data_IF_731569210578
#
_entry.id   IF_731569210578
#
_cell.length_a   1.000
_cell.length_b   1.000
_cell.length_c   1.000
_cell.angle_alpha   90.00
_cell.angle_beta   90.00
_cell.angle_gamma   90.00
#
_symmetry.space_group_name_H-M   'P 1'
#
loop_
_entity.id
_entity.type
_entity.pdbx_description
1 polymer ?
#
# COMPACT_ATOMS: atom_id res chain seq x y z
N UNK A 1 -1.34 64.13 42.74
CA UNK A 1 -0.09 64.66 42.99
C UNK A 1 1.30 63.81 43.01
N UNK A 2 1.87 65.07 41.94
CA UNK A 2 3.28 64.56 41.39
C UNK A 2 3.64 63.92 40.53
N UNK A 3 3.70 63.81 38.91
CA UNK A 3 4.83 64.19 38.77
C UNK A 3 6.25 63.95 39.27
N UNK A 4 7.20 63.43 38.39
CA UNK A 4 8.13 63.97 37.59
C UNK A 4 9.16 62.94 36.78
N UNK A 5 8.89 63.24 35.25
CA UNK A 5 9.92 62.98 34.57
C UNK A 5 11.68 62.41 34.36
N UNK A 6 12.00 61.76 33.53
CA UNK A 6 12.47 63.02 32.43
C UNK A 6 13.44 61.60 31.50
N UNK A 7 13.24 61.70 30.29
CA UNK A 7 13.80 61.73 29.10
C UNK A 7 15.54 61.02 28.91
N UNK A 8 15.68 60.41 28.33
CA UNK A 8 16.58 60.37 27.12
C UNK A 8 16.57 59.50 25.87
N UNK A 9 16.56 60.43 24.79
CA UNK A 9 16.71 59.88 23.78
C UNK A 9 18.34 59.78 22.83
N UNK A 10 18.60 58.52 22.39
CA UNK A 10 19.46 58.39 21.61
C UNK A 10 19.00 57.47 20.62
N UNK A 11 18.88 57.79 19.39
CA UNK A 11 18.94 57.30 18.38
C UNK A 11 20.57 57.48 17.43
N UNK A 12 20.46 55.70 16.91
CA UNK A 12 21.46 55.68 15.87
C UNK A 12 21.08 54.56 15.05
N UNK A 13 21.15 54.83 13.62
CA UNK A 13 21.71 54.26 12.28
C UNK A 13 20.97 53.18 11.78
N UNK A 14 20.44 53.30 11.08
CA UNK A 14 20.00 52.50 10.29
C UNK A 14 21.21 52.33 8.65
N UNK A 15 22.08 51.34 8.62
CA UNK A 15 22.57 50.57 7.67
C UNK A 15 21.77 50.13 7.04
N UNK A 16 21.53 50.95 5.13
CA UNK A 16 20.86 50.12 3.96
C UNK A 16 22.05 49.31 3.40
N UNK A 17 22.18 48.15 3.44
CA UNK A 17 22.92 47.08 2.52
C UNK A 17 22.33 46.66 1.48
N UNK A 18 22.71 47.66 0.50
CA UNK A 18 22.49 47.74 -1.07
C UNK A 18 22.29 46.25 -1.46
N UNK A 19 21.33 45.21 -2.47
CA UNK A 19 21.40 44.69 -2.75
C UNK A 19 21.86 44.62 -4.45
N UNK A 20 23.27 44.28 -4.95
CA UNK A 20 23.79 44.34 -6.42
C UNK A 20 25.40 43.83 -6.05
N UNK A 21 25.39 42.69 -7.12
CA UNK A 21 26.85 41.98 -7.03
C UNK A 21 27.42 40.50 -6.86
N UNK A 22 26.90 39.98 -7.41
CA UNK A 22 27.66 38.84 -7.17
C UNK A 22 27.16 37.77 -8.48
N UNK A 23 27.73 38.47 -10.01
CA UNK A 23 27.76 37.59 -11.52
C UNK A 23 29.49 37.23 -10.67
N UNK A 24 30.03 36.24 -10.46
CA UNK A 24 30.99 35.85 -10.69
C UNK A 24 30.80 34.53 -11.99
N UNK A 25 31.41 34.62 -12.95
CA UNK A 25 31.53 33.86 -14.57
C UNK A 25 32.50 32.46 -13.89
N UNK A 26 31.94 30.98 -14.01
CA UNK A 26 32.89 30.18 -14.09
C UNK A 26 32.92 29.58 -15.37
N UNK A 27 34.15 29.93 -16.34
CA UNK A 27 33.32 29.18 -17.29
C UNK A 27 33.83 27.76 -17.60
N UNK A 28 33.63 27.52 -18.52
CA UNK A 28 33.43 25.54 -18.81
C UNK A 28 34.86 25.45 -20.08
N UNK A 29 35.39 23.97 -19.60
CA UNK A 29 36.24 23.78 -20.55
C UNK A 29 35.36 21.92 -20.74
N UNK A 30 34.75 21.78 -21.90
CA UNK A 30 34.79 20.79 -22.81
C UNK A 30 35.84 20.06 -23.15
N UNK A 31 35.89 18.87 -22.70
CA UNK A 31 37.20 18.10 -22.80
C UNK A 31 36.20 17.23 -23.57
N UNK A 32 36.36 17.41 -25.48
CA UNK A 32 35.81 15.91 -26.21
C UNK A 32 37.00 14.79 -26.57
N UNK A 33 36.19 13.59 -26.28
CA UNK A 33 37.25 12.50 -26.65
C UNK A 33 36.13 11.75 -27.59
N UNK A 34 37.30 11.37 -28.60
CA UNK A 34 36.24 11.02 -29.79
C UNK A 34 35.57 9.48 -30.02
N UNK A 35 34.73 9.21 -30.68
CA UNK A 35 34.28 8.20 -31.14
C UNK A 35 35.42 7.46 -32.14
N UNK A 36 35.54 6.23 -31.64
CA UNK A 36 36.25 5.03 -32.43
C UNK A 36 35.20 4.29 -33.22
N UNK A 37 34.86 3.77 -33.99
CA UNK A 37 34.43 3.03 -34.83
C UNK A 37 35.25 2.07 -35.36
N UNK A 38 35.23 0.79 -34.93
CA UNK A 38 35.57 -0.25 -35.48
C UNK A 38 34.89 -1.61 -35.85
N UNK A 39 34.59 -1.52 -36.78
CA UNK A 39 33.78 -3.12 -37.60
C UNK A 39 34.82 -3.66 -37.89
N UNK A 40 34.90 -5.13 -38.21
CA UNK A 40 35.12 -6.28 -39.20
C UNK A 40 35.61 -7.56 -38.24
N UNK A 41 35.06 -8.37 -38.36
CA UNK A 41 35.64 -9.57 -38.81
C UNK A 41 35.62 -11.27 -38.11
N UNK A 42 34.55 -11.71 -38.32
CA UNK A 42 34.09 -13.13 -37.57
C UNK A 42 35.05 -13.77 -37.97
N UNK A 43 35.37 -14.95 -37.13
CA UNK A 43 35.50 -16.52 -37.19
C UNK A 43 35.63 -17.41 -36.19
N UNK A 44 34.42 -18.43 -36.28
CA UNK A 44 33.86 -19.27 -35.80
C UNK A 44 34.82 -20.78 -35.37
N UNK A 45 35.26 -20.78 -33.81
CA UNK A 45 35.37 -22.13 -33.31
C UNK A 45 35.22 -22.16 -32.17
N UNK A 46 35.27 -24.41 -31.60
CA UNK A 46 34.20 -24.79 -31.17
C UNK A 46 34.08 -24.94 -29.78
N UNK A 47 32.75 -25.40 -29.02
CA UNK A 47 31.93 -25.44 -27.55
C UNK A 47 33.21 -25.63 -26.78
N UNK A 48 33.49 -25.13 -25.76
CA UNK A 48 33.42 -25.60 -24.11
C UNK A 48 32.69 -25.80 -23.08
N UNK A 49 31.50 -26.47 -22.53
CA UNK A 49 30.84 -26.24 -21.26
C UNK A 49 30.79 -24.86 -20.84
N UNK A 50 29.45 -24.44 -20.77
CA UNK A 50 28.53 -23.50 -20.62
C UNK A 50 28.44 -23.54 -18.69
N UNK A 51 28.89 -22.64 -17.84
CA UNK A 51 28.50 -22.64 -16.76
C UNK A 51 26.75 -22.10 -16.26
N UNK A 52 26.41 -22.29 -15.73
CA UNK A 52 25.18 -21.49 -15.92
C UNK A 52 25.38 -20.45 -15.30
N UNK A 53 24.92 -18.84 -16.38
CA UNK A 53 24.67 -17.78 -15.94
C UNK A 53 23.96 -17.30 -15.02
N UNK A 54 24.65 -16.55 -13.97
CA UNK A 54 24.33 -15.90 -13.34
C UNK A 54 23.01 -15.46 -13.68
N UNK A 55 21.36 -15.34 -12.66
CA UNK A 55 20.38 -14.79 -12.78
C UNK A 55 20.63 -13.51 -11.92
N UNK A 56 20.56 -12.21 -12.83
CA UNK A 56 20.71 -11.57 -11.93
C UNK A 56 19.34 -11.18 -10.60
N UNK A 57 20.45 -10.24 -10.03
CA UNK A 57 19.06 -9.86 -8.84
C UNK A 57 18.08 -8.34 -9.54
N UNK A 58 17.12 -9.20 -9.91
CA UNK A 58 15.81 -8.59 -10.45
C UNK A 58 14.42 -9.16 -9.23
N UNK A 59 14.26 -7.67 -8.60
CA UNK A 59 12.92 -8.50 -7.68
C UNK A 59 12.01 -9.10 -8.68
N UNK A 60 11.59 -10.18 -7.81
CA UNK A 60 11.34 -11.13 -8.46
C UNK A 60 9.53 -10.95 -9.29
N UNK A 61 9.93 -11.64 -10.01
CA UNK A 61 8.98 -11.72 -11.00
C UNK A 61 7.81 -12.50 -10.79
N UNK A 62 6.69 -12.04 -10.27
CA UNK A 62 5.62 -12.92 -9.88
C UNK A 62 5.12 -12.97 -11.47
N UNK A 63 4.83 -14.46 -12.09
CA UNK A 63 4.50 -14.09 -13.10
C UNK A 63 3.03 -13.67 -13.29
N UNK A 64 2.53 -13.67 -14.98
CA UNK A 64 1.04 -12.84 -14.62
C UNK A 64 0.42 -13.93 -13.86
N UNK A 65 -0.59 -12.87 -13.30
CA UNK A 65 -1.46 -13.54 -12.18
C UNK A 65 -2.52 -14.73 -12.86
N UNK A 66 -2.67 -15.65 -12.33
CA UNK A 66 -3.66 -16.72 -12.93
C UNK A 66 -4.60 -16.39 -13.42
N UNK A 67 -5.45 -16.87 -14.37
CA UNK A 67 -6.63 -16.50 -14.83
C UNK A 67 -7.80 -17.19 -13.87
N UNK A 68 -8.39 -16.60 -13.36
CA UNK A 68 -9.13 -17.10 -12.13
C UNK A 68 -10.12 -18.63 -12.71
N UNK A 69 -10.04 -19.46 -12.40
CA UNK A 69 -10.46 -20.83 -12.63
C UNK A 69 -11.95 -20.74 -12.50
N UNK A 70 -12.57 -19.56 -11.65
CA UNK A 70 -14.19 -19.50 -11.65
C UNK A 70 -14.84 -20.21 -11.08
N UNK A 71 -14.06 -21.05 -9.91
CA UNK A 71 -14.75 -22.07 -9.23
C UNK A 71 -15.65 -21.29 -8.03
N UNK A 72 -16.59 -21.55 -7.96
CA UNK A 72 -17.68 -21.23 -7.11
C UNK A 72 -17.34 -21.69 -5.58
N UNK A 73 -17.77 -21.13 -4.35
CA UNK A 73 -18.12 -21.88 -2.97
C UNK A 73 -19.57 -22.55 -3.41
N UNK A 74 -19.54 -23.82 -2.27
CA UNK A 74 -21.19 -24.38 -2.82
C UNK A 74 -22.03 -23.41 -2.12
N UNK A 75 -22.35 -22.97 -1.34
CA UNK A 75 -22.56 -21.82 -1.04
C UNK A 75 -23.18 -20.15 -1.58
N UNK A 76 -22.49 -20.20 -2.96
CA UNK A 76 -22.76 -18.98 -3.43
C UNK A 76 -24.10 -18.69 -4.00
N UNK A 77 -24.31 -17.19 -3.80
CA UNK A 77 -25.62 -16.57 -3.91
C UNK A 77 -25.52 -16.18 -5.52
N UNK A 78 -26.06 -16.62 -6.38
CA UNK A 78 -26.28 -16.35 -7.68
C UNK A 78 -27.22 -15.03 -8.31
N UNK A 79 -27.62 -14.95 -6.86
CA UNK A 79 -28.92 -13.60 -7.21
C UNK A 79 -27.94 -12.30 -5.88
N UNK A 80 -27.19 -12.58 -5.55
CA UNK A 80 -26.02 -11.69 -5.04
C UNK A 80 -26.04 -10.40 -6.06
N UNK A 81 -25.97 -8.94 -5.12
CA UNK A 81 -26.01 -7.66 -5.64
C UNK A 81 -25.05 -6.83 -4.79
N UNK A 82 -24.38 -6.17 -4.80
CA UNK A 82 -23.31 -5.26 -4.06
C UNK A 82 -24.19 -4.48 -3.75
N UNK A 83 -24.14 -4.56 -2.06
CA UNK A 83 -24.37 -2.73 -1.39
C UNK A 83 -23.34 -1.81 -0.97
N UNK A 84 -21.97 -2.37 -1.30
CA UNK A 84 -21.15 -1.39 -0.99
C UNK A 84 -20.34 -0.94 -2.54
N UNK A 85 -19.68 -0.36 -2.97
CA UNK A 85 -18.69 -0.02 -3.47
C UNK A 85 -17.36 -0.80 -3.70
N UNK A 86 -17.07 -0.51 -2.15
CA UNK A 86 -15.82 -1.50 -1.66
C UNK A 86 -16.00 -2.83 -1.60
N UNK A 87 -15.70 -3.93 -2.49
CA UNK A 87 -16.09 -5.31 -2.12
C UNK A 87 -15.68 -5.82 -0.96
N UNK A 88 -14.26 -5.64 -0.48
CA UNK A 88 -13.05 -5.91 0.81
C UNK A 88 -14.53 -5.27 1.95
N UNK A 89 -14.57 -4.20 1.90
CA UNK A 89 -15.61 -3.66 3.13
C UNK A 89 -16.71 -4.62 2.94
N UNK A 90 -17.46 -4.86 2.24
CA UNK A 90 -18.73 -5.68 2.14
C UNK A 90 -18.48 -7.09 2.59
N UNK A 91 -17.61 -7.61 2.21
CA UNK A 91 -17.41 -8.80 3.13
C UNK A 91 -16.63 -8.85 4.67
N UNK A 92 -15.98 -7.78 5.40
CA UNK A 92 -15.76 -7.77 6.26
C UNK A 92 -17.51 -7.11 7.34
N UNK A 93 -17.80 -6.58 6.53
CA UNK A 93 -19.39 -6.54 8.05
C UNK A 93 -20.11 -7.79 7.31
N UNK A 94 -19.98 -8.45 6.64
CA UNK A 94 -20.40 -9.79 6.69
C UNK A 94 -19.60 -11.05 7.56
N UNK A 95 -18.34 -10.45 8.09
CA UNK A 95 -17.66 -11.41 8.50
C UNK A 95 -17.16 -12.07 8.13
N UNK A 96 -16.28 -12.22 6.70
CA UNK A 96 -16.22 -13.45 5.92
C UNK A 96 -14.22 -12.52 5.49
N UNK A 97 -13.47 -13.29 5.53
CA UNK A 97 -12.31 -12.86 4.85
C UNK A 97 -12.30 -12.93 3.66
N UNK A 98 -10.88 -12.08 3.23
CA UNK A 98 -10.92 -11.59 1.73
C UNK A 98 -9.60 -12.10 1.61
N UNK A 99 -9.25 -12.35 0.57
CA UNK A 99 -8.38 -12.76 -0.52
C UNK A 99 -7.73 -12.00 -1.45
N UNK A 100 -5.78 -11.40 -1.39
CA UNK A 100 -5.72 -10.77 -2.25
C UNK A 100 -4.72 -11.26 -2.93
N UNK A 101 -3.97 -10.92 -4.31
CA UNK A 101 -3.04 -10.67 -5.05
C UNK A 101 -2.17 -9.78 -5.48
N UNK A 102 -0.92 -10.05 -5.93
CA UNK A 102 -0.58 -9.17 -6.75
C UNK A 102 -1.16 -8.85 -7.74
N UNK A 103 -0.97 -7.33 -8.20
CA UNK A 103 -1.79 -6.89 -9.60
C UNK A 103 -0.36 -6.79 -10.66
N UNK A 104 0.35 -7.04 -10.44
CA UNK A 104 1.61 -7.70 -11.49
C UNK A 104 1.86 -6.26 -12.38
N UNK A 105 2.22 -5.28 -12.32
CA UNK A 105 2.53 -4.28 -12.99
C UNK A 105 3.75 -4.02 -12.66
N UNK A 106 5.03 -3.36 -13.50
CA UNK A 106 5.72 -2.94 -13.45
C UNK A 106 6.72 -3.08 -14.85
N UNK A 107 8.04 -2.94 -14.89
CA UNK A 107 8.62 -3.00 -16.18
C UNK A 107 8.39 -3.71 -16.65
N UNK A 108 8.23 -3.13 -18.27
CA UNK A 108 7.74 -4.65 -19.53
C UNK A 108 6.49 -5.18 -19.29
N UNK A 109 5.51 -4.38 -18.62
CA UNK A 109 4.10 -5.10 -18.70
C UNK A 109 3.45 -3.84 -18.64
N UNK A 110 2.45 -3.97 -20.46
CA UNK A 110 1.43 -2.84 -20.46
C UNK A 110 0.64 -2.81 -19.37
N UNK A 111 0.58 -1.71 -18.18
CA UNK A 111 -0.37 -1.48 -17.12
C UNK A 111 -1.98 -1.47 -17.48
N UNK A 112 -2.59 -1.00 -18.59
CA UNK A 112 -3.44 -0.97 -18.80
C UNK A 112 -4.22 -2.87 -19.18
N UNK A 113 -3.91 -3.08 -20.52
CA UNK A 113 -3.83 -4.26 -20.39
C UNK A 113 -4.24 -5.86 -19.72
N UNK A 114 -2.75 -5.31 -18.67
CA UNK A 114 -2.96 -6.19 -17.23
C UNK A 114 -3.91 -5.64 -16.45
N UNK A 115 -4.59 -4.29 -16.03
CA UNK A 115 -6.12 -4.34 -15.38
C UNK A 115 -7.01 -4.50 -16.16
N UNK A 116 -7.19 -4.63 -17.54
CA UNK A 116 -8.52 -5.53 -18.31
C UNK A 116 -8.05 -7.11 -18.23
N UNK A 117 -6.89 -7.70 -17.79
CA UNK A 117 -6.99 -9.15 -17.52
C UNK A 117 -7.22 -8.91 -15.71
N UNK A 118 -7.12 -8.14 -15.29
CA UNK A 118 -7.12 -8.39 -13.62
C UNK A 118 -8.80 -8.64 -12.74
N UNK A 119 -9.53 -7.36 -13.98
CA UNK A 119 -10.28 -6.72 -13.38
C UNK A 119 -11.67 -7.82 -12.92
N UNK A 120 -11.61 -9.48 -13.41
CA UNK A 120 -12.36 -10.23 -13.12
C UNK A 120 -11.23 -11.60 -12.23
N UNK A 121 -10.21 -11.26 -11.81
CA UNK A 121 -9.61 -11.94 -10.60
C UNK A 121 -10.24 -12.68 -9.70
N UNK A 122 -9.75 -13.69 -9.65
CA UNK A 122 -10.21 -15.25 -8.37
C UNK A 122 -10.24 -14.12 -6.96
N UNK A 123 -9.52 -12.99 -7.08
CA UNK A 123 -9.44 -12.41 -5.79
C UNK A 123 -10.28 -11.15 -5.47
N UNK A 124 -10.33 -11.23 -4.35
CA UNK A 124 -10.94 -9.78 -3.78
C UNK A 124 -10.62 -8.41 -3.70
N UNK A 125 -9.05 -8.28 -3.81
CA UNK A 125 -8.14 -7.13 -3.72
C UNK A 125 -7.21 -7.45 -4.90
N UNK A 126 -6.63 -6.33 -5.23
CA UNK A 126 -5.52 -6.58 -5.84
C UNK A 126 -4.62 -5.46 -4.91
N UNK A 127 -3.19 -5.99 -4.65
CA UNK A 127 -2.60 -4.76 -4.32
C UNK A 127 -1.49 -4.45 -5.54
N UNK A 128 -1.15 -3.19 -5.39
CA UNK A 128 0.17 -2.67 -6.26
C UNK A 128 1.09 -2.31 -5.08
N UNK A 129 2.24 -2.92 -5.33
CA UNK A 129 3.14 -2.87 -4.22
C UNK A 129 4.48 -1.82 -4.99
N UNK A 130 4.51 -0.71 -3.99
CA UNK A 130 5.43 0.32 -4.06
C UNK A 130 6.71 0.40 -3.64
N UNK A 131 6.57 -0.66 -2.37
CA UNK A 131 7.84 -0.89 -1.55
C UNK A 131 8.89 -1.30 -2.21
N UNK A 132 8.32 -2.48 -2.82
CA UNK A 132 9.50 -3.42 -3.65
C UNK A 132 9.72 -2.60 -5.01
N UNK A 133 9.32 -2.30 -5.54
CA UNK A 133 8.58 -1.63 -6.57
C UNK A 133 8.98 0.45 -7.10
N UNK A 134 9.46 0.26 -8.23
CA UNK A 134 9.27 1.93 -8.81
C UNK A 134 7.73 2.40 -8.33
N UNK A 135 7.62 3.76 -8.09
CA UNK A 135 6.81 4.54 -7.76
C UNK A 135 6.43 5.24 -8.89
N UNK A 136 5.74 4.73 -9.57
CA UNK A 136 5.04 5.55 -11.43
C UNK A 136 3.60 5.30 -11.08
N UNK A 137 3.10 6.69 -10.82
CA UNK A 137 1.85 6.75 -10.84
C UNK A 137 0.97 6.85 -11.95
N UNK A 138 1.93 6.92 -13.36
CA UNK A 138 1.05 7.52 -14.44
C UNK A 138 0.40 5.71 -14.86
N UNK A 139 1.40 4.66 -14.30
CA UNK A 139 1.44 3.63 -14.70
C UNK A 139 0.21 2.71 -13.85
N UNK A 140 0.04 3.61 -12.63
CA UNK A 140 -1.21 3.17 -11.73
C UNK A 140 -2.40 3.88 -11.90
N UNK A 141 -2.78 4.68 -12.90
CA UNK A 141 -3.39 4.93 -13.68
C UNK A 141 -3.76 4.56 -14.60
N UNK A 142 -3.18 4.11 -15.91
CA UNK A 142 -3.43 3.21 -16.76
C UNK A 142 -3.84 1.57 -16.56
N UNK A 143 -3.17 1.04 -14.95
CA UNK A 143 -3.84 -0.03 -14.68
C UNK A 143 -5.33 0.05 -14.05
N UNK A 144 -5.74 1.52 -13.31
CA UNK A 144 -7.28 1.56 -12.91
C UNK A 144 -7.93 1.60 -13.69
N UNK A 145 -7.70 2.28 -14.94
CA UNK A 145 -8.77 2.68 -16.40
C UNK A 145 -8.67 0.89 -16.96
N UNK A 146 -7.55 0.04 -16.88
CA UNK A 146 -7.98 -1.53 -17.25
C UNK A 146 -8.84 -1.77 -16.83
N UNK A 147 -8.70 -1.89 -15.45
CA UNK A 147 -9.52 -2.64 -14.39
C UNK A 147 -10.85 -1.90 -14.33
N UNK A 148 -11.04 -1.17 -14.58
CA UNK A 148 -12.25 -0.45 -14.52
C UNK A 148 -12.96 -0.94 -16.43
N UNK A 149 -12.70 -0.50 -17.51
CA UNK A 149 -13.00 -1.15 -18.47
C UNK A 149 -12.70 -2.90 -18.68
N UNK A 150 -12.12 -3.70 -17.55
CA UNK A 150 -12.53 -4.99 -17.60
C UNK A 150 -13.37 -5.66 -17.48
N UNK A 151 -14.46 -4.46 -17.08
CA UNK A 151 -15.93 -4.83 -16.74
C UNK A 151 -16.54 -5.06 -15.26
N UNK A 152 -17.75 -5.35 -14.40
CA UNK A 152 -17.59 -5.42 -13.59
C UNK A 152 -17.14 -7.18 -12.68
N UNK A 153 -16.63 -7.24 -11.86
CA UNK A 153 -16.41 -8.21 -11.25
C UNK A 153 -17.68 -9.77 -10.94
N UNK A 154 -17.45 -10.71 -10.80
CA UNK A 154 -18.42 -11.85 -10.71
C UNK A 154 -19.28 -11.66 -10.17
N UNK A 155 -19.19 -11.04 -8.67
CA UNK A 155 -19.99 -10.30 -7.80
C UNK A 155 -21.20 -9.01 -7.89
N UNK A 156 -20.78 -8.47 -10.05
CA UNK A 156 -21.43 -7.32 -9.72
C UNK A 156 -20.71 -5.65 -8.59
N UNK A 157 -19.74 -6.16 -8.48
CA UNK A 157 -18.94 -4.76 -8.22
C UNK A 157 -18.25 -4.20 -9.49
N UNK A 158 -18.21 -2.69 -9.38
CA UNK A 158 -17.37 -1.97 -10.73
C UNK A 158 -16.18 -2.81 -11.07
N UNK A 159 -15.47 -3.03 -9.34
CA UNK A 159 -13.97 -3.06 -9.49
C UNK A 159 -13.54 -3.82 -8.56
N UNK A 160 -12.46 -5.11 -8.82
CA UNK A 160 -12.46 -5.72 -7.09
C UNK A 160 -11.62 -4.48 -6.30
N UNK A 161 -11.28 -4.57 -5.14
CA UNK A 161 -10.70 -3.96 -4.56
C UNK A 161 -9.03 -3.90 -5.02
N UNK A 162 -8.62 -2.13 -5.10
CA UNK A 162 -7.51 -1.75 -5.66
C UNK A 162 -6.48 -0.86 -4.13
N UNK A 163 -5.33 -1.78 -3.63
CA UNK A 163 -4.85 -0.99 -3.04
C UNK A 163 -3.53 -1.39 -3.05
N UNK A 164 -2.67 -0.10 -2.61
CA UNK A 164 -1.11 0.46 -2.70
C UNK A 164 -0.67 0.22 -1.35
N UNK A 165 0.36 -1.09 -1.78
CA UNK A 165 1.70 -1.10 -0.41
C UNK A 165 2.61 0.19 -0.60
N UNK A 166 2.65 0.86 0.33
CA UNK A 166 3.94 1.99 0.10
C UNK A 166 4.57 2.19 0.54
N UNK A 167 5.65 2.32 -0.59
CA UNK A 167 7.00 3.16 -0.51
C UNK A 167 7.65 4.19 0.80
N UNK A 168 6.02 4.76 0.64
CA UNK A 168 6.22 5.67 2.28
C UNK A 168 6.08 5.33 3.55
N UNK A 169 6.92 5.03 4.12
CA UNK A 169 6.64 4.09 5.20
C UNK A 169 6.70 4.76 6.29
N UNK A 170 5.77 4.83 7.67
CA UNK A 170 5.46 5.12 9.01
C UNK A 170 6.50 5.43 9.66
N UNK A 171 7.45 6.72 9.18
CA UNK A 171 8.82 6.86 9.84
C UNK A 171 8.98 7.63 11.46
N UNK A 172 8.07 8.66 11.43
CA UNK A 172 7.78 9.90 12.36
C UNK A 172 6.54 10.89 11.47
N UNK A 173 6.50 11.94 12.45
CA UNK A 173 5.60 12.61 12.18
C UNK A 173 5.93 13.63 10.59
N UNK A 174 6.96 14.22 11.41
CA UNK A 174 7.63 15.22 10.18
C UNK A 174 8.00 14.51 8.78
N UNK A 175 8.49 13.28 8.70
CA UNK A 175 7.90 12.62 7.15
C UNK A 175 7.04 12.23 6.78
N UNK A 176 6.31 11.91 7.91
CA UNK A 176 4.74 11.77 6.92
C UNK A 176 4.20 12.86 6.63
N UNK A 177 4.26 13.92 7.24
CA UNK A 177 3.68 15.43 6.62
C UNK A 177 4.53 15.95 5.59
N UNK A 178 5.79 15.38 5.52
CA UNK A 178 6.61 15.48 3.98
C UNK A 178 5.93 14.92 2.87
N UNK A 179 5.23 14.20 3.01
CA UNK A 179 4.68 12.94 1.84
C UNK A 179 3.24 12.46 2.20
N UNK A 180 2.46 13.60 2.76
CA UNK A 180 0.97 13.14 2.49
C UNK A 180 0.47 13.21 1.39
N UNK A 181 1.36 14.37 0.38
CA UNK A 181 0.86 14.21 -0.56
C UNK A 181 0.73 13.29 -1.85
N UNK A 182 1.74 12.06 -1.30
CA UNK A 182 1.81 11.09 -2.01
C UNK A 182 0.36 9.90 -1.96
N UNK A 183 -0.38 9.94 -0.90
CA UNK A 183 -1.48 9.31 -0.60
C UNK A 183 -2.59 10.04 -1.01
N UNK A 184 -2.41 11.80 -1.48
CA UNK A 184 -3.54 12.10 -3.09
C UNK A 184 -2.68 11.87 -3.80
N UNK A 185 -1.74 11.56 -4.48
CA UNK A 185 -1.89 11.10 -5.73
C UNK A 185 -2.16 9.16 -6.13
N UNK A 186 -2.33 8.77 -5.13
CA UNK A 186 -2.62 7.37 -5.55
C UNK A 186 -4.52 7.30 -5.22
N UNK A 187 -4.80 7.75 -3.75
CA UNK A 187 -6.26 7.67 -4.32
C UNK A 187 -6.58 8.81 -5.72
N UNK A 188 -5.97 9.83 -5.83
CA UNK A 188 -6.68 9.89 -6.98
C UNK A 188 -6.37 9.76 -8.49
N UNK A 189 -5.69 8.41 -8.26
CA UNK A 189 -5.72 7.31 -9.19
C UNK A 189 -6.78 6.87 -9.47
N UNK A 190 -7.91 6.39 -7.95
CA UNK A 190 -9.24 5.81 -7.66
C UNK A 190 -9.14 4.18 -7.52
N UNK A 191 -7.40 4.61 -6.18
CA UNK A 191 -7.45 3.22 -5.56
C UNK A 191 -8.33 2.86 -4.24
N UNK A 192 -8.77 1.93 -4.15
CA UNK A 192 -9.60 2.06 -2.63
C UNK A 192 -8.84 1.28 -1.23
N UNK A 193 -7.83 1.57 -1.30
CA UNK A 193 -6.71 1.62 0.09
C UNK A 193 -5.44 2.06 -0.46
N UNK A 194 -4.68 2.04 1.18
CA UNK A 194 -3.65 2.49 1.13
C UNK A 194 -3.23 1.45 2.26
N UNK A 195 -1.35 0.79 1.91
CA UNK A 195 -1.17 -0.08 3.19
C UNK A 195 0.49 0.20 3.85
N UNK A 196 0.88 1.00 4.56
CA UNK A 196 1.74 1.67 4.95
C UNK A 196 2.46 0.94 5.83
N UNK A 197 3.99 0.58 4.80
CA UNK A 197 5.26 0.04 5.34
C UNK A 197 5.91 0.95 6.46
N UNK A 198 6.71 -0.98 7.61
CA UNK A 198 7.32 0.11 8.69
C UNK A 198 6.71 1.56 9.83
N UNK A 199 5.44 1.03 10.07
CA UNK A 199 4.69 1.78 10.74
C UNK A 199 5.26 1.82 12.29
N UNK A 200 6.20 3.04 12.18
CA UNK A 200 6.98 3.15 13.73
C UNK A 200 6.27 3.63 14.89
N UNK A 201 6.08 5.01 13.77
CA UNK A 201 5.46 6.16 14.58
C UNK A 201 3.83 6.40 14.78
N UNK A 202 3.12 6.01 15.35
CA UNK A 202 1.37 6.18 15.77
C UNK A 202 0.79 7.59 15.17
N UNK A 203 2.26 8.05 15.27
CA UNK A 203 1.87 10.12 15.18
C UNK A 203 1.67 10.00 13.33
N UNK A 204 2.58 9.18 12.77
CA UNK A 204 3.17 9.65 11.37
C UNK A 204 1.97 8.43 10.87
N UNK A 205 1.69 7.77 11.21
CA UNK A 205 0.26 6.78 10.78
C UNK A 205 -1.39 7.71 11.09
N UNK A 206 -1.27 8.28 11.81
CA UNK A 206 -2.47 9.40 12.43
C UNK A 206 -2.46 10.51 11.18
N UNK A 207 -1.65 10.90 10.59
CA UNK A 207 -0.84 11.67 9.61
C UNK A 207 -0.98 11.23 8.62
N UNK A 208 -1.02 9.98 8.26
CA UNK A 208 -0.85 9.72 6.57
C UNK A 208 -2.62 9.41 6.81
N UNK A 209 -2.98 8.64 7.33
CA UNK A 209 -4.44 8.29 7.67
C UNK A 209 -5.49 9.57 7.54
N UNK A 210 -5.37 10.44 8.72
CA UNK A 210 -6.05 11.45 8.60
C UNK A 210 -6.41 12.94 7.87
N UNK A 211 -4.56 13.44 7.96
CA UNK A 211 -4.37 14.56 6.96
C UNK A 211 -4.26 13.69 5.70
N UNK A 212 -3.62 12.96 4.86
CA UNK A 212 -3.53 12.27 3.88
C UNK A 212 -4.49 11.50 2.70
N UNK A 213 -5.71 10.93 3.79
CA UNK A 213 -6.66 10.50 3.06
C UNK A 213 -7.63 10.96 2.49
N UNK A 214 -8.10 12.14 3.77
CA UNK A 214 -9.32 12.33 3.73
C UNK A 214 -9.07 13.81 3.39
N UNK A 215 -10.82 14.21 3.39
CA UNK A 215 -10.91 15.73 2.45
C UNK A 215 -11.56 16.28 3.73
N UNK A 216 -11.59 17.94 3.70
CA UNK A 216 -10.66 18.43 4.91
C UNK A 216 -12.53 19.10 5.28
N UNK A 217 -13.47 18.79 4.58
CA UNK A 217 -15.20 19.14 4.90
C UNK A 217 -15.44 17.58 5.58
N UNK A 218 -14.85 16.23 5.30
CA UNK A 218 -15.45 15.60 6.02
C UNK A 218 -15.10 15.65 7.45
N UNK A 219 -16.30 16.19 8.40
CA UNK A 219 -16.24 16.33 10.16
C UNK A 219 -17.72 15.08 10.32
N UNK A 220 -17.11 14.20 11.41
CA UNK A 220 -17.95 13.27 11.83
C UNK A 220 -18.30 13.00 13.10
N UNK A 221 -18.17 14.64 13.42
CA UNK A 221 -18.31 14.50 14.71
C UNK A 221 -17.46 13.61 16.30
N UNK A 222 -15.94 13.07 15.53
CA UNK A 222 -15.72 12.05 16.33
C UNK A 222 -14.22 12.63 17.10
N UNK A 223 -14.71 12.42 18.28
CA UNK A 223 -13.63 12.98 19.48
C UNK A 223 -12.40 12.53 18.89
N UNK A 224 -12.40 11.03 18.68
CA UNK A 224 -10.95 10.45 17.95
C UNK A 224 -10.06 11.08 16.98
N UNK A 225 -10.80 11.79 15.91
CA UNK A 225 -10.33 12.30 14.93
C UNK A 225 -9.49 13.73 14.96
N UNK A 226 -7.99 13.48 15.49
CA UNK A 226 -7.67 14.63 15.67
C UNK A 226 -7.22 16.10 14.54
N UNK A 227 -6.87 15.18 13.54
CA UNK A 227 -6.67 15.69 12.46
C UNK A 227 -7.60 16.05 11.22
N UNK A 228 -7.76 17.47 10.83
CA UNK A 228 -8.12 17.90 9.36
C UNK A 228 -7.45 17.00 8.22
N UNK A 229 -8.27 16.37 7.43
CA UNK A 229 -7.63 16.10 5.62
C UNK A 229 -7.43 17.34 4.96
N UNK A 230 -6.48 16.91 4.05
CA UNK A 230 -5.57 17.82 3.64
C UNK A 230 -5.93 17.62 1.68
N UNK A 231 -6.48 16.30 1.19
CA UNK A 231 -6.74 16.19 0.15
C UNK A 231 -7.71 17.50 -0.01
N UNK A 232 -7.03 18.34 -1.41
CA UNK A 232 -7.96 18.88 -2.69
C UNK A 232 -9.08 18.55 -3.52
N UNK A 233 -9.29 19.46 -4.24
CA UNK A 233 -10.64 19.18 -5.28
C UNK A 233 -10.47 18.53 -6.30
N UNK A 234 -9.58 17.97 -6.37
CA UNK A 234 -8.88 17.08 -8.06
C UNK A 234 -9.46 15.22 -7.57
N UNK A 235 -10.41 15.62 -8.17
CA UNK A 235 -11.39 14.51 -7.33
C UNK A 235 -11.64 13.82 -9.13
N UNK A 236 -11.90 14.02 -10.14
CA UNK A 236 -12.39 13.25 -11.74
C UNK A 236 -11.69 12.02 -12.03
N UNK A 237 -10.49 11.96 -12.03
CA UNK A 237 -10.40 11.06 -12.59
C UNK A 237 -10.45 9.88 -11.63
N UNK A 238 -10.31 9.83 -10.13
CA UNK A 238 -10.60 8.82 -9.28
C UNK A 238 -12.14 8.84 -9.68
N UNK A 239 -13.37 9.36 -9.72
CA UNK A 239 -14.50 9.44 -9.77
C UNK A 239 -15.13 8.79 -10.50
N UNK A 240 -14.34 8.56 -11.88
CA UNK A 240 -14.78 8.10 -13.67
C UNK A 240 -14.62 6.47 -13.17
N UNK A 241 -13.29 6.03 -11.83
CA UNK A 241 -12.72 4.86 -11.81
C UNK A 241 -14.19 4.27 -11.10
N UNK A 242 -14.85 4.78 -10.29
CA UNK A 242 -15.50 4.53 -9.07
C UNK A 242 -16.67 4.76 -9.89
N UNK A 243 -16.91 5.12 -10.80
CA UNK A 243 -18.43 5.14 -11.77
C UNK A 243 -19.17 6.32 -11.20
N UNK A 244 -18.96 7.28 -10.23
CA UNK A 244 -19.86 8.35 -10.01
C UNK A 244 -19.10 9.51 -10.37
N UNK A 245 -20.32 10.43 -10.20
CA UNK A 245 -19.39 12.06 -10.26
C UNK A 245 -18.65 12.56 -9.17
N UNK A 246 -17.71 13.85 -8.98
CA UNK A 246 -16.82 13.86 -8.11
C UNK A 246 -17.30 14.52 -6.95
N UNK A 247 -18.54 15.01 -6.33
CA UNK A 247 -18.98 15.59 -5.65
C UNK A 247 -19.65 13.89 -4.86
N UNK A 248 -19.96 12.91 -5.28
CA UNK A 248 -20.21 11.73 -4.75
C UNK A 248 -18.73 11.17 -4.45
N UNK A 249 -18.04 11.50 -5.35
CA UNK A 249 -16.70 10.33 -5.10
C UNK A 249 -16.40 11.25 -3.71
N UNK A 250 -16.01 12.58 -3.51
CA UNK A 250 -15.40 13.10 -2.63
C UNK A 250 -16.23 12.86 -1.26
N UNK A 251 -17.43 12.43 -0.72
CA UNK A 251 -18.48 11.99 0.02
C UNK A 251 -18.10 10.92 0.23
N UNK A 252 -17.83 9.68 -0.69
CA UNK A 252 -17.69 7.99 -0.13
C UNK A 252 -16.16 7.79 0.27
N UNK A 253 -15.37 9.00 -0.85
CA UNK A 253 -13.85 8.47 -0.70
C UNK A 253 -12.98 9.22 0.63
N UNK A 254 -13.50 8.14 2.01
CA UNK A 254 -13.05 8.72 3.24
C UNK A 254 -12.94 7.54 4.19
N UNK A 255 -12.33 6.70 5.08
CA UNK A 255 -11.45 5.80 6.10
C UNK A 255 -13.04 4.86 6.23
N UNK A 256 -13.33 4.29 6.10
CA UNK A 256 -13.86 2.70 6.95
C UNK A 256 -13.13 2.21 7.83
N UNK A 257 -13.79 2.01 9.18
CA UNK A 257 -14.97 2.00 9.63
C UNK A 257 -14.86 3.59 10.22
N UNK A 258 -14.05 4.84 10.20
CA UNK A 258 -14.19 6.19 11.20
C UNK A 258 -14.93 6.65 10.79
N UNK A 259 -15.65 6.65 9.04
CA UNK A 259 -16.93 6.61 8.64
C UNK A 259 -17.30 5.52 8.17
N UNK A 260 -18.53 5.64 8.82
CA UNK A 260 -19.68 4.06 8.63
C UNK A 260 -19.78 3.98 6.74
N UNK A 261 -20.15 5.28 6.18
CA UNK A 261 -20.17 5.40 4.66
C UNK A 261 -19.20 4.98 3.82
N UNK A 262 -17.96 5.50 4.10
CA UNK A 262 -16.71 5.60 3.66
C UNK A 262 -16.23 4.13 2.94
N UNK A 263 -15.44 4.50 1.95
CA UNK A 263 -15.19 3.26 0.78
C UNK A 263 -13.77 3.05 0.68
N UNK A 264 -12.84 3.59 1.69
CA UNK A 264 -11.47 3.27 1.85
C UNK A 264 -10.79 2.58 2.98
N UNK A 265 -10.04 1.84 2.59
CA UNK A 265 -9.41 1.14 3.67
C UNK A 265 -8.05 1.75 3.95
N UNK A 266 -7.00 1.47 5.10
CA UNK A 266 -6.10 1.70 5.26
C UNK A 266 -5.34 0.97 6.26
N UNK A 267 -4.56 0.43 6.01
CA UNK A 267 -3.57 -0.69 6.77
C UNK A 267 -2.18 -0.31 7.20
N UNK A 268 -1.26 -1.22 8.40
CA UNK A 268 -0.22 -1.00 8.94
C UNK A 268 0.52 -2.11 8.48
N UNK A 269 1.67 -1.89 8.51
CA UNK A 269 2.58 -3.33 8.31
C UNK A 269 3.75 -3.03 9.69
N UNK A 270 3.37 -4.12 10.60
CA UNK A 270 4.36 -4.24 11.80
C UNK A 270 5.51 -5.38 10.92
N UNK A 271 6.90 -4.88 11.27
CA UNK A 271 8.03 -5.49 10.37
C UNK A 271 9.30 -5.17 10.47
N UNK A 272 9.40 -4.25 11.55
CA UNK A 272 10.90 -3.43 12.02
C UNK A 272 10.89 -3.76 14.04
N UNK A 273 11.92 -4.07 13.89
CA UNK A 273 12.43 -3.40 15.48
C UNK A 273 12.15 -2.48 16.40
N UNK A 274 11.61 -1.07 15.29
CA UNK A 274 11.75 -0.20 15.81
C UNK A 274 9.74 0.29 15.60
N UNK A 275 9.00 -0.69 15.14
CA UNK A 275 7.76 -1.07 14.93
C UNK A 275 7.37 -1.62 15.89
N UNK A 276 7.73 -2.27 16.28
CA UNK A 276 7.30 -3.47 17.27
C UNK A 276 6.89 -3.19 19.01
N UNK A 277 7.82 -2.17 19.28
CA UNK A 277 7.27 -1.59 20.91
C UNK A 277 6.08 -0.97 20.60
N UNK A 278 5.71 -0.09 19.35
CA UNK A 278 4.95 0.71 19.19
C UNK A 278 3.40 -0.24 18.38
N UNK A 279 3.32 -0.99 18.41
CA UNK A 279 2.71 -2.24 17.75
C UNK A 279 0.84 -2.09 18.02
N UNK A 280 0.75 -1.65 19.59
CA UNK A 280 -0.71 -1.73 19.82
C UNK A 280 -0.90 0.30 19.31
N UNK A 281 -0.18 0.86 19.97
CA UNK A 281 -0.85 2.32 19.81
C UNK A 281 -0.76 2.79 17.99
N UNK A 282 -0.23 1.95 17.40
CA UNK A 282 0.09 2.30 15.46
C UNK A 282 -1.40 1.34 15.37
N UNK A 283 -1.93 0.50 15.84
CA UNK A 283 -2.82 -0.46 15.50
C UNK A 283 -4.03 0.95 15.84
N UNK A 284 -3.94 1.06 16.86
CA UNK A 284 -5.11 1.46 17.53
C UNK A 284 -5.86 3.16 16.93
N UNK A 285 -4.79 3.50 15.72
CA UNK A 285 -5.02 4.84 15.27
C UNK A 285 -6.32 4.92 14.81
N UNK A 286 -7.07 5.71 14.76
CA UNK A 286 -8.48 5.80 14.01
C UNK A 286 -8.11 6.08 12.66
N UNK A 287 -9.12 4.65 12.05
CA UNK A 287 -9.11 5.44 11.01
C UNK A 287 -7.79 3.63 10.28
N UNK A 288 -7.44 3.18 11.06
CA UNK A 288 -6.60 1.74 10.66
C UNK A 288 -7.88 0.68 10.16
N UNK A 289 -7.64 -0.20 9.60
CA UNK A 289 -8.77 -0.53 8.94
C UNK A 289 -8.42 -2.16 8.97
N UNK A 290 -6.82 -2.73 8.74
CA UNK A 290 -5.99 -3.69 8.69
C UNK A 290 -4.63 -3.50 9.13
N UNK A 291 -4.10 -4.68 9.71
CA UNK A 291 -2.71 -4.44 9.88
C UNK A 291 -2.23 -6.14 9.78
N UNK A 292 -0.71 -5.73 9.34
CA UNK A 292 0.06 -7.22 8.84
C UNK A 292 1.25 -7.33 9.51
N UNK A 293 1.14 -8.21 10.05
CA UNK A 293 2.56 -8.83 10.53
C UNK A 293 3.19 -8.87 9.37
N UNK A 294 4.78 -8.34 8.87
CA UNK A 294 5.22 -8.52 8.08
C UNK A 294 6.82 -9.38 8.02
N UNK A 295 6.52 -10.88 7.54
CA UNK A 295 7.88 -11.93 8.31
C UNK A 295 8.91 -11.27 7.52
N UNK A 296 8.30 -11.28 6.07
CA UNK A 296 10.09 -11.14 5.51
C UNK A 296 10.98 -10.03 5.84
N UNK A 297 10.19 -8.55 5.81
CA UNK A 297 11.32 -7.42 6.35
C UNK A 297 11.61 -8.03 8.04
N UNK A 298 10.92 -8.14 8.56
CA UNK A 298 11.28 -8.50 9.85
C UNK A 298 12.45 -9.76 10.57
N UNK A 299 12.15 -10.60 9.31
CA UNK A 299 13.40 -11.72 10.18
C UNK A 299 14.49 -10.87 9.14
N UNK A 300 14.15 -10.05 8.47
CA UNK A 300 15.81 -9.55 7.81
C UNK A 300 16.08 -8.40 8.96
N UNK A 301 15.14 -7.70 9.43
CA UNK A 301 15.89 -7.00 10.78
C UNK A 301 16.03 -7.33 12.15
N UNK A 302 15.29 -8.33 12.49
CA UNK A 302 15.70 -9.33 13.51
C UNK A 302 17.30 -10.34 13.22
N UNK A 303 17.80 -10.64 11.98
CA UNK A 303 18.60 -11.77 11.73
C UNK A 303 19.98 -11.07 10.93
N UNK A 304 19.49 -9.77 9.90
CA UNK A 304 20.40 -9.62 9.30
C UNK A 304 20.29 -10.59 7.58
N UNK A 305 21.34 -10.67 7.23
CA UNK A 305 21.37 -11.88 6.41
C UNK A 305 21.65 -13.40 6.48
N UNK A 306 21.18 -13.71 7.58
CA UNK A 306 20.51 -14.92 7.95
C UNK A 306 19.09 -14.77 7.93
N UNK A 307 18.26 -13.94 8.10
CA UNK A 307 17.08 -13.89 7.53
C UNK A 307 16.87 -14.19 6.40
N UNK A 308 17.67 -14.02 5.45
CA UNK A 308 17.29 -13.94 3.73
C UNK A 308 17.69 -16.04 4.05
N UNK A 309 16.47 -15.80 2.46
CA UNK A 309 17.06 -17.16 1.75
C UNK A 309 18.20 -17.00 1.03
N UNK A 310 19.20 -18.24 0.93
CA UNK A 310 19.67 -18.77 -0.70
C UNK A 310 18.79 -18.30 -1.69
N UNK A 311 19.15 -16.93 -2.69
CA UNK A 311 18.73 -16.02 -3.43
C UNK A 311 17.74 -15.30 -3.08
N UNK A 312 18.34 -14.87 -2.07
CA UNK A 312 18.01 -13.35 -1.76
C UNK A 312 16.71 -12.92 -1.63
N UNK A 313 15.83 -13.97 -1.15
CA UNK A 313 14.56 -13.85 -0.64
C UNK A 313 14.55 -13.64 0.70
N UNK A 314 13.43 -12.93 1.45
CA UNK A 314 13.31 -13.19 2.94
C UNK A 314 12.40 -14.43 2.98
N UNK A 315 12.41 -15.34 4.04
CA UNK A 315 12.17 -16.48 4.34
C UNK A 315 10.78 -16.06 4.67
N UNK A 316 10.02 -17.09 3.85
CA UNK A 316 8.41 -17.08 4.08
C UNK A 316 8.00 -17.17 5.28
N UNK A 317 6.69 -17.01 5.35
CA UNK A 317 5.10 -17.18 5.96
C UNK A 317 5.56 -17.32 7.59
N UNK A 318 4.60 -17.86 7.71
CA UNK A 318 4.01 -18.36 9.62
C UNK A 318 4.77 -19.14 9.59
N UNK A 319 5.21 -20.31 8.74
CA UNK A 319 6.18 -21.92 9.34
C UNK A 319 7.27 -21.05 9.84
N UNK A 320 8.24 -19.52 9.67
CA UNK A 320 9.48 -19.59 9.68
C UNK A 320 9.26 -18.60 10.97
N UNK A 321 7.91 -18.04 11.21
CA UNK A 321 7.81 -17.22 12.46
C UNK A 321 7.35 -18.30 13.63
N UNK A 322 6.89 -19.11 13.28
CA UNK A 322 6.53 -20.35 14.36
C UNK A 322 7.97 -21.21 14.66
N UNK A 323 9.40 -20.99 14.03
CA UNK A 323 10.11 -21.63 14.51
C UNK A 323 10.73 -20.54 14.99
N UNK A 324 10.73 -19.49 15.68
CA UNK A 324 11.67 -18.18 15.45
C UNK A 324 10.69 -17.59 16.88
N UNK A 325 11.41 -17.81 18.38
CA UNK A 325 10.70 -17.34 19.24
C UNK A 325 9.75 -15.78 19.47
N UNK A 326 10.97 -15.06 18.58
CA UNK A 326 11.29 -13.77 18.71
C UNK A 326 9.99 -12.64 17.61
N UNK A 327 10.32 -13.40 16.35
CA UNK A 327 9.10 -13.41 14.97
C UNK A 327 7.65 -14.04 15.46
N UNK A 328 7.36 -15.02 16.29
CA UNK A 328 6.40 -15.60 16.80
C UNK A 328 5.50 -14.73 17.93
N UNK A 329 6.08 -14.27 18.54
CA UNK A 329 5.45 -13.04 19.95
C UNK A 329 5.30 -11.63 19.19
N UNK A 330 5.66 -11.15 17.85
CA UNK A 330 5.37 -9.94 17.80
C UNK A 330 4.38 -10.41 16.74
N UNK A 331 4.49 -11.41 15.47
CA UNK A 331 3.13 -11.93 15.16
C UNK A 331 2.08 -12.31 16.10
N UNK A 332 1.83 -13.07 17.39
CA UNK A 332 0.89 -12.43 18.30
C UNK A 332 0.41 -11.49 19.24
N UNK A 333 1.24 -10.52 19.29
CA UNK A 333 1.38 -9.07 19.57
C UNK A 333 0.40 -8.42 18.50
N UNK A 334 0.54 -8.64 17.00
CA UNK A 334 -0.03 -7.92 15.90
C UNK A 334 -1.32 -8.55 16.06
N UNK A 335 -1.81 -9.69 16.40
CA UNK A 335 -2.63 -10.51 16.01
C UNK A 335 -3.90 -9.76 17.37
N UNK A 336 -3.36 -10.04 18.23
CA UNK A 336 -4.15 -9.36 19.64
C UNK A 336 -4.30 -7.98 19.35
N UNK A 337 -3.47 -7.24 19.36
CA UNK A 337 -3.76 -5.81 19.20
C UNK A 337 -5.31 -5.44 17.96
N UNK A 338 -4.87 -6.44 16.62
CA UNK A 338 -6.09 -6.03 15.90
C UNK A 338 -7.38 -6.40 16.40
N UNK A 339 -7.69 -7.79 17.62
CA UNK A 339 -8.21 -8.42 18.09
C UNK A 339 -9.11 -7.32 18.61
N UNK A 340 -7.87 -6.72 19.86
CA UNK A 340 -8.32 -5.56 20.94
C UNK A 340 -9.34 -4.57 20.48
N UNK A 341 -9.11 -4.25 19.00
CA UNK A 341 -8.90 -2.29 18.34
C UNK A 341 -10.07 -3.34 17.75
N UNK A 342 -10.48 -4.48 16.86
CA UNK A 342 -11.25 -4.60 15.69
C UNK A 342 -11.25 -4.27 14.34
N UNK A 343 -9.10 -4.19 14.46
CA UNK A 343 -9.04 -4.48 13.03
C UNK A 343 -8.54 -5.66 12.76
N UNK A 344 -8.46 -5.90 11.26
CA UNK A 344 -8.44 -6.97 10.38
C UNK A 344 -6.71 -7.66 10.30
N UNK A 345 -7.11 -8.52 10.65
CA UNK A 345 -5.37 -9.10 11.09
C UNK A 345 -4.96 -9.94 9.53
N UNK A 346 -3.94 -9.59 9.02
CA UNK A 346 -3.54 -9.68 7.37
C UNK A 346 -2.49 -10.77 7.52
N UNK A 347 -2.16 -11.67 7.14
CA UNK A 347 -1.18 -12.12 6.80
C UNK A 347 -0.83 -13.20 5.64
N UNK A 348 0.01 -13.89 4.96
CA UNK A 348 0.28 -14.63 4.37
C UNK A 348 -0.55 -15.89 4.30
N UNK A 349 -1.20 -16.77 3.28
CA UNK A 349 -1.82 -18.11 3.45
C UNK A 349 -2.03 -18.83 2.44
N UNK A 350 -1.62 -20.27 2.44
CA UNK A 350 -1.44 -21.38 1.47
C UNK A 350 -2.68 -22.16 1.79
N UNK A 351 -3.27 -23.09 0.65
CA UNK A 351 -4.09 -24.00 1.13
C UNK A 351 -4.41 -24.87 2.17
N UNK A 352 -3.22 -25.32 2.70
CA UNK A 352 -2.84 -26.21 3.92
C UNK A 352 -3.13 -25.42 4.67
N UNK A 353 -3.29 -24.15 5.30
CA UNK A 353 -3.05 -23.68 6.59
C UNK A 353 -3.66 -22.47 6.80
N UNK A 354 -4.59 -22.07 5.41
CA UNK A 354 -6.23 -21.13 5.68
C UNK A 354 -6.94 -21.91 6.27
N UNK A 355 -7.30 -22.16 6.83
CA UNK A 355 -8.68 -22.71 7.57
C UNK A 355 -7.93 -22.06 9.20
N UNK A 356 -6.67 -23.01 9.51
CA UNK A 356 -6.24 -22.59 11.07
C UNK A 356 -6.02 -21.21 11.02
N UNK A 357 -5.55 -20.42 10.00
CA UNK A 357 -5.62 -18.79 9.97
C UNK A 357 -6.84 -17.92 10.44
N UNK A 358 -7.95 -18.64 9.50
CA UNK A 358 -9.01 -18.16 9.43
C UNK A 358 -9.57 -18.40 10.86
N UNK A 359 -9.35 -19.57 11.41
CA UNK A 359 -9.81 -20.05 12.95
C UNK A 359 -9.06 -19.14 13.95
N UNK A 360 -7.89 -18.49 13.90
CA UNK A 360 -6.93 -17.65 14.85
C UNK A 360 -7.92 -16.19 14.67
N UNK A 361 -8.17 -16.19 13.62
CA UNK A 361 -8.50 -14.38 13.29
C UNK A 361 -8.28 -13.72 12.36
N UNK A 362 -7.61 -14.26 11.31
CA UNK A 362 -7.06 -13.92 9.86
C UNK A 362 -8.04 -13.24 8.86
N UNK A 363 -8.39 -11.69 8.70
CA UNK A 363 -9.78 -12.09 8.26
C UNK A 363 -9.04 -11.15 6.73
N UNK A 364 -7.28 -11.03 6.69
CA UNK A 364 -6.93 -10.63 5.14
C UNK A 364 -5.66 -11.36 4.56
N UNK A 365 -6.08 -12.35 4.00
CA UNK A 365 -4.85 -13.20 3.30
C UNK A 365 -4.53 -12.73 2.08
N UNK A 366 -2.66 -12.63 1.94
CA UNK A 366 -2.02 -12.96 0.57
C UNK A 366 -2.02 -14.54 0.13
N UNK A 367 -3.01 -14.84 -0.55
CA UNK A 367 -3.11 -16.37 -1.05
C UNK A 367 -3.42 -16.48 -2.54
N UNK A 368 -2.78 -17.37 -2.88
CA UNK A 368 -3.27 -18.17 -4.44
C UNK A 368 -4.54 -18.61 -4.12
N UNK A 369 -5.11 -18.29 -5.80
CA UNK A 369 -6.57 -19.26 -5.81
C UNK A 369 -6.94 -20.22 -5.15
N UNK A 370 -5.88 -21.53 -5.27
CA UNK A 370 -6.18 -22.58 -3.89
C UNK A 370 -6.34 -22.30 -2.61
N UNK A 371 -5.80 -21.78 -1.75
CA UNK A 371 -6.38 -21.17 -0.76
C UNK A 371 -7.54 -20.50 -0.71
N UNK A 372 -7.60 -19.44 -1.41
CA UNK A 372 -9.28 -19.18 -1.54
C UNK A 372 -10.28 -19.72 -1.69
N UNK A 373 -9.91 -20.55 -2.14
CA UNK A 373 -11.39 -21.72 -2.75
C UNK A 373 -11.40 -22.46 -1.43
N UNK A 374 -10.46 -23.10 -0.93
CA UNK A 374 -10.70 -23.76 0.39
C UNK A 374 -11.41 -23.25 1.67
N UNK A 375 -10.58 -22.03 1.13
CA UNK A 375 -11.00 -20.39 2.34
C UNK A 375 -12.61 -19.91 2.50
N UNK A 376 -13.04 -20.02 1.30
CA UNK A 376 -14.62 -19.25 1.00
C UNK A 376 -15.46 -20.45 0.95
N UNK A 377 -14.90 -22.00 0.46
CA UNK A 377 -15.87 -22.91 1.23
C UNK A 377 -15.82 -23.15 2.57
N UNK A 378 -15.15 -22.68 3.19
CA UNK A 378 -15.00 -23.12 4.96
C UNK A 378 -16.16 -22.19 5.89
N UNK A 379 -16.00 -20.72 4.77
CA UNK A 379 -17.15 -20.30 5.32
C UNK A 379 -18.27 -19.85 4.75
N UNK A 380 -18.23 -20.83 4.03
CA UNK A 380 -19.88 -20.30 3.21
C UNK A 380 -19.89 -19.65 2.39
N UNK A 381 -19.45 -18.68 2.32
CA UNK A 381 -19.03 -17.66 1.16
C UNK A 381 -20.16 -17.64 0.37
N UNK A 382 -21.25 -16.43 0.63
CA UNK A 382 -22.33 -15.84 -0.43
C UNK A 382 -22.18 -15.66 -1.61
N UNK A 383 -20.87 -14.34 -1.37
CA UNK A 383 -20.86 -13.31 -2.86
C UNK A 383 -19.99 -14.32 -3.80
N UNK A 384 -20.16 -14.16 -4.91
CA UNK A 384 -19.57 -14.86 -6.00
C UNK A 384 -18.10 -14.06 -6.62
N UNK A 385 -17.29 -15.57 -7.07
CA UNK A 385 -16.22 -15.24 -7.28
C UNK A 385 -15.50 -14.23 -8.57
#
# INVERSE_FOLDING_TARGET
>A
MKKVNGGDQTAANAGNVSRRGLFGRAAAAASMLPLLNAQQGGQSAPGRGGAPAGRGLMGGRRGPAPVSSGVQPSSVDYNYKPRRLNKVIELWEDNQPIYYTGAGIGPGVDPYAQGVRMARTYADALTVDFEHGAMDFTQLREFMRGIKDGGPTRSGHATPCIFVTSGIIGLDEAYARANTWVMTQFLDAGVHGVHICHARDPKAIEVLAQEGCRYPFLDYGTPQVARRGLRGSSAGFAAQIWGMNPAEYCAHADLWPLNPNGQLIFGVKIEDTYADPNCDATISVPGVTFAEYGPGDHSYWLYGLEGMRPGGRPAPTATVAETRPEMARVRQAVLDSCKKHNVKFLQGSNATDIVAMIEQGAMMHEAPESAAIVGREFTKRKMPV
#
